data_IF_251821425079
#
_entry.id   IF_251821425079
#
_cell.length_a   1.000
_cell.length_b   1.000
_cell.length_c   1.000
_cell.angle_alpha   90.00
_cell.angle_beta   90.00
_cell.angle_gamma   90.00
#
_symmetry.space_group_name_H-M   'P 1'
#
loop_
_entity.id
_entity.type
_entity.pdbx_description
1 polymer ?
#
# COMPACT_ATOMS: atom_id res chain seq x y z
N UNK A 1 -16.83 26.87 4.87
CA UNK A 1 -17.53 25.71 5.04
C UNK A 1 -16.38 24.97 5.13
N UNK A 2 -16.81 23.95 6.32
CA UNK A 2 -15.30 22.81 6.38
C UNK A 2 -15.18 21.96 5.20
N UNK A 3 -14.25 21.60 4.04
CA UNK A 3 -13.85 21.26 3.03
C UNK A 3 -13.49 19.49 3.28
N UNK A 4 -14.27 18.64 2.72
CA UNK A 4 -14.32 17.27 3.26
C UNK A 4 -13.07 16.52 1.83
N UNK A 5 -12.22 16.07 2.59
CA UNK A 5 -10.83 15.39 1.54
C UNK A 5 -10.60 14.32 1.61
N UNK A 6 -10.59 13.09 0.74
CA UNK A 6 -10.54 11.69 1.30
C UNK A 6 -8.87 11.71 0.08
N UNK A 7 -8.45 11.18 1.81
CA UNK A 7 -6.61 10.68 1.27
C UNK A 7 -6.81 9.89 1.00
N UNK A 8 -5.95 9.39 0.10
CA UNK A 8 -5.31 7.51 0.35
C UNK A 8 -3.97 7.63 1.08
N UNK A 9 -3.18 6.69 1.28
CA UNK A 9 -1.92 6.85 1.55
C UNK A 9 -1.66 5.09 1.11
N UNK A 10 -0.58 4.78 0.20
CA UNK A 10 0.25 2.95 0.30
C UNK A 10 1.38 3.34 0.96
N UNK A 11 1.71 2.78 1.26
CA UNK A 11 3.02 2.47 2.17
C UNK A 11 3.64 1.57 1.49
N UNK A 12 4.61 1.36 0.92
CA UNK A 12 5.74 0.80 0.13
C UNK A 12 6.98 0.37 1.07
N UNK A 13 7.91 -0.49 0.90
CA UNK A 13 9.17 -0.97 1.22
C UNK A 13 10.03 -0.65 0.27
N UNK A 14 9.69 0.23 -0.87
CA UNK A 14 10.74 0.90 -1.67
C UNK A 14 11.62 1.81 -1.52
N UNK A 15 12.85 1.22 -1.33
CA UNK A 15 13.77 2.18 -0.77
C UNK A 15 14.30 3.57 -1.45
N UNK A 16 13.99 3.10 -3.05
CA UNK A 16 14.33 4.27 -3.95
C UNK A 16 12.76 5.14 -4.60
N UNK A 17 12.87 6.33 -3.68
CA UNK A 17 12.23 6.82 -4.17
C UNK A 17 11.82 8.30 -5.79
N UNK A 18 13.02 8.07 -6.24
CA UNK A 18 12.99 8.34 -7.91
C UNK A 18 12.45 7.33 -8.78
N UNK A 19 12.61 5.96 -8.40
CA UNK A 19 12.12 4.68 -8.95
C UNK A 19 10.43 4.37 -8.87
N UNK A 20 10.36 4.88 -7.64
CA UNK A 20 8.55 4.53 -7.59
C UNK A 20 7.89 5.72 -8.07
N UNK A 21 8.71 7.26 -7.98
CA UNK A 21 7.78 8.68 -9.08
C UNK A 21 7.90 7.99 -9.95
N UNK A 22 8.91 7.12 -10.66
CA UNK A 22 9.29 7.01 -12.13
C UNK A 22 8.08 5.81 -12.74
N UNK A 23 8.21 4.67 -11.65
CA UNK A 23 7.02 3.71 -11.62
C UNK A 23 5.13 4.78 -12.17
N UNK A 24 5.27 5.54 -10.87
CA UNK A 24 4.27 6.25 -10.87
C UNK A 24 3.66 7.21 -12.34
N UNK A 25 4.81 7.91 -12.88
CA UNK A 25 4.23 8.58 -14.21
C UNK A 25 4.30 7.85 -15.71
N UNK A 26 5.21 6.92 -15.23
CA UNK A 26 4.73 5.59 -16.40
C UNK A 26 3.64 5.04 -16.51
N UNK A 27 3.01 5.33 -15.25
CA UNK A 27 1.55 4.53 -15.44
C UNK A 27 0.30 5.71 -15.72
N UNK A 28 1.36 7.01 -15.32
CA UNK A 28 0.13 8.64 -15.69
C UNK A 28 -0.51 8.52 -14.34
N UNK A 29 0.53 8.26 -13.27
CA UNK A 29 -0.44 8.54 -11.98
C UNK A 29 0.14 9.74 -11.07
N UNK A 30 -1.00 10.88 -11.11
CA UNK A 30 -0.71 11.50 -10.35
C UNK A 30 -0.84 11.73 -9.23
N UNK A 31 0.48 11.70 -8.36
CA UNK A 31 0.41 11.40 -7.00
C UNK A 31 1.70 12.49 -6.41
N UNK A 32 1.85 12.60 -5.36
CA UNK A 32 2.63 12.89 -4.50
C UNK A 32 3.41 11.55 -3.73
N UNK A 33 4.99 11.60 -4.04
CA UNK A 33 5.65 10.38 -3.23
C UNK A 33 6.69 10.98 -2.34
N UNK A 34 6.91 10.10 -0.82
CA UNK A 34 7.50 10.84 -0.25
C UNK A 34 8.20 9.62 0.70
N UNK A 35 9.53 10.34 0.90
CA UNK A 35 10.40 9.78 1.27
C UNK A 35 10.01 8.96 2.78
N UNK A 36 10.58 7.84 2.90
CA UNK A 36 10.29 7.61 5.13
C UNK A 36 11.50 6.62 4.90
N UNK A 37 11.77 6.64 6.20
CA UNK A 37 12.82 5.80 6.50
C UNK A 37 13.25 4.39 6.44
N UNK A 38 11.99 3.52 6.05
CA UNK A 38 11.98 2.35 5.97
C UNK A 38 10.99 2.21 4.51
N UNK A 39 11.11 3.42 3.56
CA UNK A 39 10.79 2.85 2.39
C UNK A 39 10.21 4.52 1.96
N UNK A 40 8.91 4.03 0.91
CA UNK A 40 8.49 5.31 0.04
C UNK A 40 6.88 4.79 0.53
N UNK A 41 6.62 6.31 0.55
CA UNK A 41 4.92 6.63 0.83
C UNK A 41 4.48 7.19 -0.44
N UNK A 42 2.81 6.86 -0.91
CA UNK A 42 2.49 7.72 -1.98
C UNK A 42 1.27 8.09 -1.47
N UNK A 43 0.98 9.53 -1.97
CA UNK A 43 -0.57 10.03 -1.56
C UNK A 43 -0.87 10.67 -2.46
N UNK A 44 -2.39 11.00 -2.43
CA UNK A 44 -3.12 11.32 -3.21
C UNK A 44 -4.51 11.95 -2.36
N UNK A 45 -4.60 13.21 -2.50
CA UNK A 45 -6.26 14.23 -1.70
C UNK A 45 -6.98 14.02 -2.75
N UNK A 46 -8.19 13.53 -2.60
CA UNK A 46 -9.52 13.61 -3.61
C UNK A 46 -10.55 14.06 -2.58
N UNK A 47 -11.11 15.15 -3.58
CA UNK A 47 -12.43 15.94 -3.07
C UNK A 47 -13.58 15.14 -2.21
N UNK A 48 -14.00 15.72 -1.54
CA UNK A 48 -15.46 14.91 -1.49
C UNK A 48 -16.24 15.43 -1.87
N UNK A 49 -16.93 14.95 -3.10
CA UNK A 49 -18.41 15.80 -3.46
C UNK A 49 -19.29 16.00 -2.71
N UNK A 50 -20.06 16.96 -2.61
CA UNK A 50 -20.56 17.57 -1.62
C UNK A 50 -22.06 17.32 -2.53
N UNK A 51 -23.33 16.81 -1.88
CA UNK A 51 -24.19 16.66 -2.18
C UNK A 51 -25.27 17.29 -1.74
N UNK A 52 -26.30 17.98 -1.77
CA UNK A 52 -27.34 18.64 -1.03
C UNK A 52 -27.93 17.59 -0.20
N UNK A 53 -28.85 18.57 0.61
CA UNK A 53 -29.91 17.64 1.93
C UNK A 53 -30.42 16.20 1.58
N UNK A 54 -30.88 16.29 0.38
CA UNK A 54 -31.76 15.38 0.03
C UNK A 54 -31.11 14.22 -1.08
N UNK A 55 -30.08 14.37 -1.30
CA UNK A 55 -29.85 13.39 -2.37
C UNK A 55 -29.04 12.17 -1.75
N UNK A 56 -29.98 11.13 -2.52
CA UNK A 56 -30.22 9.73 -2.59
C UNK A 56 -28.52 9.34 -1.83
N UNK A 57 -27.92 9.81 -2.74
CA UNK A 57 -25.99 9.32 -2.46
C UNK A 57 -25.69 10.07 -1.29
N UNK A 58 -25.83 10.63 -0.05
CA UNK A 58 -25.54 10.81 1.11
C UNK A 58 -25.73 8.99 1.81
N UNK A 59 -26.89 8.85 1.19
CA UNK A 59 -27.47 7.06 2.16
C UNK A 59 -26.68 6.47 1.18
N UNK A 60 -26.62 6.23 -0.18
CA UNK A 60 -26.24 5.19 -0.90
C UNK A 60 -25.31 4.82 -1.32
N UNK A 61 -24.05 6.16 -1.33
CA UNK A 61 -23.01 6.37 -1.84
C UNK A 61 -22.75 6.69 -2.95
N UNK A 62 -21.61 7.38 -4.00
CA UNK A 62 -21.61 7.41 -4.88
C UNK A 62 -21.85 6.15 -5.91
N UNK A 63 -22.40 6.70 -7.23
CA UNK A 63 -23.23 5.32 -8.23
C UNK A 63 -21.77 4.90 -8.72
N UNK A 64 -22.08 2.90 -8.68
CA UNK A 64 -21.03 2.21 -8.71
C UNK A 64 -20.74 2.67 -10.03
N UNK A 65 -21.74 3.26 -11.15
CA UNK A 65 -20.91 3.45 -12.61
C UNK A 65 -20.19 4.90 -12.43
N UNK A 66 -20.47 5.66 -11.90
CA UNK A 66 -18.91 6.88 -11.42
C UNK A 66 -17.90 6.52 -12.02
N UNK A 67 -17.55 5.87 -13.10
CA UNK A 67 -15.64 5.95 -13.08
C UNK A 67 -14.85 7.10 -12.23
N UNK A 68 -13.76 6.56 -11.80
CA UNK A 68 -13.00 7.36 -11.16
C UNK A 68 -12.33 8.60 -12.42
N UNK A 69 -12.73 9.64 -12.39
CA UNK A 69 -12.20 10.61 -13.51
C UNK A 69 -11.02 10.41 -13.82
N UNK A 70 -10.09 10.17 -12.81
CA UNK A 70 -9.05 9.99 -12.71
C UNK A 70 -8.16 8.85 -12.44
N UNK A 71 -7.07 8.15 -13.04
CA UNK A 71 -6.92 6.52 -12.30
C UNK A 71 -5.72 6.73 -11.09
N UNK A 72 -5.51 7.99 -11.02
CA UNK A 72 -4.87 8.76 -9.53
C UNK A 72 -5.69 8.42 -8.82
N UNK A 73 -6.96 8.22 -8.15
CA UNK A 73 -8.11 8.70 -7.56
C UNK A 73 -8.05 7.60 -6.78
N UNK A 74 -7.84 6.32 -7.69
CA UNK A 74 -8.31 4.88 -7.43
C UNK A 74 -7.35 4.39 -6.40
N UNK A 75 -7.14 4.43 -4.99
CA UNK A 75 -5.96 4.07 -4.11
C UNK A 75 -6.15 2.48 -4.15
N UNK A 76 -7.36 1.92 -4.03
CA UNK A 76 -7.11 0.46 -4.56
C UNK A 76 -6.51 0.43 -5.73
N UNK A 77 -6.79 0.68 -6.77
CA UNK A 77 -5.85 0.46 -8.23
C UNK A 77 -4.22 0.53 -7.78
N UNK A 78 -4.33 1.46 -7.37
CA UNK A 78 -2.47 2.27 -7.16
C UNK A 78 -1.90 1.12 -6.13
N UNK A 79 -2.29 0.57 -5.15
CA UNK A 79 -2.10 0.16 -4.08
C UNK A 79 -1.78 -1.41 -4.80
N UNK A 80 -2.82 -2.02 -5.75
CA UNK A 80 -2.89 -3.18 -6.24
C UNK A 80 -1.51 -3.12 -7.03
N UNK A 81 -1.17 -2.27 -8.13
CA UNK A 81 -0.31 -1.71 -9.10
C UNK A 81 1.09 -2.10 -8.56
N UNK A 82 1.04 -1.39 -7.58
CA UNK A 82 2.71 -1.13 -6.86
C UNK A 82 2.64 -3.19 -5.90
N UNK A 83 2.23 -3.12 -5.80
CA UNK A 83 2.11 -4.57 -4.84
C UNK A 83 2.16 -5.70 -6.03
N UNK A 84 2.50 -5.58 -7.17
CA UNK A 84 2.96 -6.64 -7.70
C UNK A 84 4.66 -6.28 -7.81
N UNK A 85 5.16 -5.10 -7.57
CA UNK A 85 6.89 -4.43 -7.77
C UNK A 85 7.15 -4.92 -6.37
N UNK A 86 6.36 -5.33 -5.69
CA UNK A 86 7.33 -5.81 -4.29
C UNK A 86 6.66 -7.08 -3.47
N UNK A 87 7.98 -8.00 -3.56
CA UNK A 87 7.59 -9.35 -2.71
C UNK A 87 7.20 -9.04 -1.45
N UNK A 88 7.22 -8.16 -0.67
CA UNK A 88 6.07 -8.25 0.61
C UNK A 88 4.91 -7.42 0.27
N UNK A 89 4.20 -7.08 -1.07
CA UNK A 89 3.35 -6.39 -1.10
C UNK A 89 3.29 -4.76 -0.76
N UNK A 90 2.31 -4.15 -0.59
CA UNK A 90 1.95 -2.85 -0.03
C UNK A 90 0.92 -2.64 0.86
N UNK A 91 0.84 -1.36 1.85
CA UNK A 91 -0.49 -1.55 2.87
C UNK A 91 -1.29 -0.04 2.01
N UNK A 92 -2.07 -0.30 1.69
CA UNK A 92 -2.99 0.98 1.26
C UNK A 92 -4.14 1.54 2.92
N UNK A 93 -3.91 2.83 3.09
CA UNK A 93 -4.26 3.45 3.81
C UNK A 93 -5.33 4.48 3.48
N UNK A 94 -6.93 4.74 4.26
CA UNK A 94 -7.61 5.50 3.64
C UNK A 94 -8.09 5.76 4.99
N UNK A 95 -8.21 7.15 4.45
CA UNK A 95 -8.66 8.12 5.71
C UNK A 95 -9.20 9.92 5.64
N UNK A 96 -10.48 10.38 5.91
CA UNK A 96 -11.16 11.40 5.57
C UNK A 96 -10.68 12.61 6.61
N UNK A 97 -9.90 13.49 5.91
CA UNK A 97 -9.24 14.77 6.75
C UNK A 97 -10.66 15.98 6.04
N UNK A 98 -10.90 16.83 7.27
CA UNK A 98 -11.45 17.79 6.87
C UNK A 98 -10.75 19.30 7.54
N UNK A 99 -10.98 20.16 6.71
CA UNK A 99 -9.86 21.54 6.96
C UNK A 99 -10.98 22.40 6.99
N UNK A 100 -11.01 22.96 8.27
CA UNK A 100 -12.08 23.79 9.22
C UNK A 100 -11.29 25.06 9.05
N UNK A 101 -11.00 25.74 8.56
CA UNK A 101 -9.64 27.04 8.34
C UNK A 101 -10.52 28.32 9.11
N UNK A 102 -11.65 28.37 9.54
CA UNK A 102 -12.29 28.92 11.09
C UNK A 102 -12.84 28.22 12.27
N UNK A 103 -12.01 27.21 12.22
CA UNK A 103 -12.44 26.41 13.89
C UNK A 103 -11.37 25.78 14.47
N UNK A 104 -11.84 25.25 15.58
CA UNK A 104 -10.59 24.44 16.60
C UNK A 104 -10.20 22.87 16.05
N UNK A 105 -11.68 22.44 15.25
CA UNK A 105 -11.60 20.83 14.80
C UNK A 105 -11.34 20.79 13.37
N UNK A 106 -10.05 21.35 12.95
CA UNK A 106 -9.07 20.96 12.07
C UNK A 106 -8.35 19.41 11.95
N UNK A 107 -8.56 18.61 11.03
CA UNK A 107 -7.83 17.08 11.47
C UNK A 107 -8.80 16.00 10.98
N UNK A 108 -8.40 14.56 11.03
CA UNK A 108 -9.13 13.82 11.11
C UNK A 108 -10.99 13.63 11.38
N UNK A 109 -11.66 13.41 10.07
CA UNK A 109 -13.44 13.42 10.50
C UNK A 109 -12.98 11.57 10.25
N UNK A 110 -13.47 11.09 11.05
CA UNK A 110 -13.51 9.53 10.86
C UNK A 110 -12.60 8.66 11.09
N UNK A 111 -12.62 7.32 10.78
CA UNK A 111 -12.58 6.39 10.83
C UNK A 111 -10.91 5.96 9.71
N UNK A 112 -9.71 5.60 10.51
CA UNK A 112 -8.71 5.65 9.25
C UNK A 112 -8.85 3.95 9.12
N UNK A 113 -8.64 3.98 7.92
CA UNK A 113 -9.05 2.44 7.53
C UNK A 113 -7.45 1.62 6.60
N UNK A 114 -6.68 0.60 7.06
CA UNK A 114 -5.54 0.03 6.32
C UNK A 114 -5.88 -1.63 6.05
N UNK A 115 -5.11 -1.46 5.01
CA UNK A 115 -5.59 -2.62 4.25
C UNK A 115 -4.36 -3.49 3.41
N UNK A 116 -3.92 -4.39 3.43
CA UNK A 116 -2.74 -5.09 2.74
C UNK A 116 -3.30 -5.40 1.25
N UNK A 117 -2.03 -4.84 0.56
CA UNK A 117 -2.37 -5.74 -0.91
C UNK A 117 -1.24 -6.35 -0.98
N UNK A 118 -1.01 -7.70 -2.05
CA UNK A 118 0.12 -8.65 -2.37
C UNK A 118 -0.48 -8.83 -3.65
N UNK A 119 0.60 -8.90 -4.52
CA UNK A 119 0.74 -9.43 -5.55
C UNK A 119 -0.60 -8.78 -6.76
N UNK A 120 -1.09 -7.55 -6.58
CA UNK A 120 -2.14 -7.08 -7.09
C UNK A 120 -3.74 -7.26 -6.55
N UNK A 121 -3.53 -8.02 -5.50
CA UNK A 121 -4.63 -7.99 -4.69
C UNK A 121 -4.66 -7.64 -3.26
N UNK A 122 -5.90 -7.48 -2.86
CA UNK A 122 -6.18 -6.91 -1.50
C UNK A 122 -6.55 -8.21 -0.47
N UNK A 123 -6.13 -8.13 0.53
CA UNK A 123 -5.74 -8.83 1.37
C UNK A 123 -6.38 -8.71 3.02
N UNK A 124 -5.60 -9.37 3.61
CA UNK A 124 -7.13 -8.62 5.45
C UNK A 124 -6.54 -7.01 5.47
N UNK A 125 -7.47 -6.88 6.17
CA UNK A 125 -7.57 -5.07 6.95
C UNK A 125 -6.96 -5.20 7.84
N UNK A 126 -5.88 -4.19 8.48
CA UNK A 126 -5.02 -3.99 9.38
C UNK A 126 -5.56 -3.38 10.64
N UNK A 127 -5.52 -3.73 11.63
CA UNK A 127 -5.58 -2.39 12.77
C UNK A 127 -4.78 -1.21 12.67
N UNK A 128 -5.34 -0.43 12.23
CA UNK A 128 -4.88 0.81 11.81
C UNK A 128 -4.15 1.63 13.04
N UNK A 129 -4.55 1.42 14.58
CA UNK A 129 -3.59 2.10 14.69
C UNK A 129 -2.74 1.23 15.51
N UNK A 130 -2.90 0.00 15.69
CA UNK A 130 -1.54 -0.85 15.93
C UNK A 130 -0.70 -0.41 14.50
N UNK A 131 -0.68 -0.34 13.57
CA UNK A 131 -0.26 -0.30 12.22
C UNK A 131 0.75 1.26 12.29
N UNK A 132 -0.05 2.59 12.66
CA UNK A 132 0.69 3.68 12.60
C UNK A 132 1.72 4.09 13.55
N UNK A 133 1.39 3.13 15.09
CA UNK A 133 2.67 3.22 15.96
C UNK A 133 3.62 2.63 15.43
N UNK A 134 3.96 1.31 14.62
CA UNK A 134 4.62 0.60 14.06
C UNK A 134 5.57 1.70 12.88
N UNK A 135 4.62 2.01 12.13
CA UNK A 135 5.62 2.93 10.97
C UNK A 135 6.13 4.06 11.23
N UNK A 136 7.30 4.83 10.20
CA UNK A 136 7.87 5.47 10.66
C UNK A 136 6.83 7.12 10.75
N UNK A 137 7.57 8.23 11.81
CA UNK A 137 7.10 8.89 11.95
C UNK A 137 6.34 9.94 10.99
N UNK A 138 7.09 9.95 10.18
CA UNK A 138 6.55 10.67 8.35
C UNK A 138 5.35 10.31 7.63
N UNK A 139 5.16 8.47 8.07
CA UNK A 139 3.66 8.27 7.76
C UNK A 139 2.64 8.28 8.30
N UNK A 140 2.86 8.56 9.80
CA UNK A 140 1.55 9.38 10.80
C UNK A 140 1.39 10.33 10.09
N UNK A 141 2.46 11.25 10.19
CA UNK A 141 1.94 12.69 9.61
C UNK A 141 1.20 13.50 8.46
N UNK A 142 1.46 12.36 7.52
CA UNK A 142 1.33 12.26 6.34
C UNK A 142 -0.43 11.85 6.06
N UNK A 143 -1.00 10.80 7.24
CA UNK A 143 -2.29 9.85 7.17
C UNK A 143 -2.76 11.13 7.97
N UNK A 144 -2.37 11.89 9.23
CA UNK A 144 -2.95 12.63 9.70
C UNK A 144 -3.01 14.06 9.38
N UNK A 145 -2.48 14.39 8.40
CA UNK A 145 -2.59 15.91 7.35
C UNK A 145 -1.92 16.77 8.29
N UNK A 146 -0.68 16.74 9.15
CA UNK A 146 0.17 17.15 9.86
C UNK A 146 1.32 18.12 9.23
N UNK A 147 1.62 16.89 7.91
CA UNK A 147 2.72 16.90 7.62
C UNK A 147 2.47 17.04 5.51
N UNK A 148 1.92 17.49 4.72
CA UNK A 148 1.73 17.11 3.12
C UNK A 148 3.19 17.65 1.88
N UNK A 149 3.65 18.26 2.39
CA UNK A 149 4.74 17.96 1.72
C UNK A 149 6.33 18.08 2.35
N UNK A 150 6.47 16.91 2.78
CA UNK A 150 7.89 16.94 3.63
C UNK A 150 8.95 17.27 2.75
N UNK A 151 10.10 17.59 3.24
CA UNK A 151 11.65 17.57 2.19
C UNK A 151 11.78 16.20 1.76
N UNK A 152 12.02 16.38 0.31
CA UNK A 152 12.22 15.21 -0.90
C UNK A 152 11.08 14.75 -1.60
N UNK A 153 10.12 15.32 -1.20
CA UNK A 153 8.52 14.42 -1.80
C UNK A 153 8.78 15.14 -3.31
N UNK A 154 8.15 14.17 -4.35
CA UNK A 154 8.62 14.07 -5.63
C UNK A 154 6.80 14.54 -5.87
N UNK A 155 6.46 15.65 -6.65
CA UNK A 155 5.15 15.26 -7.48
C UNK A 155 4.86 14.83 -8.85
N UNK A 156 4.40 14.04 -8.57
CA UNK A 156 4.60 13.06 -10.09
C UNK A 156 3.81 14.11 -11.34
N UNK A 157 2.52 15.11 -10.91
CA UNK A 157 2.00 16.08 -11.36
C UNK A 157 2.99 16.68 -12.41
N UNK A 158 3.91 17.05 -11.54
CA UNK A 158 4.55 18.20 -12.25
C UNK A 158 5.62 17.86 -12.53
N UNK A 159 5.99 16.44 -12.82
CA UNK A 159 7.82 15.65 -13.57
C UNK A 159 7.29 15.62 -14.91
N UNK A 160 8.42 15.88 -15.56
CA UNK A 160 8.61 14.85 -17.21
C UNK A 160 9.57 13.94 -16.90
N UNK A 161 9.19 12.96 -18.16
CA UNK A 161 10.45 11.52 -18.22
C UNK A 161 12.03 12.42 -18.01
N UNK A 162 12.16 13.62 -18.22
CA UNK A 162 13.78 14.25 -19.07
C UNK A 162 13.92 14.42 -17.21
N UNK A 163 13.07 15.11 -16.34
CA UNK A 163 12.86 15.28 -15.18
C UNK A 163 13.66 14.37 -13.50
N UNK A 164 12.82 13.27 -14.55
CA UNK A 164 13.07 11.95 -14.02
C UNK A 164 14.28 11.58 -14.47
N UNK A 165 14.63 11.49 -15.05
CA UNK A 165 16.22 10.74 -15.86
C UNK A 165 17.15 11.71 -15.12
N UNK A 166 17.13 12.85 -14.81
CA UNK A 166 18.18 13.58 -14.26
C UNK A 166 18.02 13.33 -12.40
N UNK A 167 16.80 13.25 -11.93
CA UNK A 167 16.48 12.75 -11.06
C UNK A 167 17.45 11.18 -10.57
N UNK A 168 16.73 10.16 -11.36
CA UNK A 168 18.00 8.80 -11.52
C UNK A 168 19.79 9.04 -11.32
N UNK A 169 19.52 9.87 -12.43
CA UNK A 169 21.24 10.03 -12.60
C UNK A 169 22.02 11.00 -11.49
N UNK A 170 21.19 11.70 -10.49
CA UNK A 170 21.65 11.89 -9.68
C UNK A 170 21.50 11.81 -8.33
N UNK A 171 20.47 11.01 -8.30
CA UNK A 171 20.45 9.94 -6.97
C UNK A 171 21.69 8.45 -7.40
N UNK A 172 22.04 7.91 -8.54
CA UNK A 172 23.17 7.36 -8.76
C UNK A 172 24.36 8.05 -8.29
N UNK A 173 24.39 9.33 -8.77
CA UNK A 173 26.26 9.99 -8.03
C UNK A 173 25.78 10.06 -6.69
N UNK A 174 24.95 10.26 -6.00
CA UNK A 174 24.91 10.44 -4.28
C UNK A 174 25.23 9.39 -3.96
N UNK A 175 24.59 8.08 -3.91
CA UNK A 175 24.81 6.69 -3.84
C UNK A 175 26.33 6.39 -3.78
N UNK A 176 26.98 6.48 -5.31
CA UNK A 176 28.06 6.71 -5.51
C UNK A 176 29.33 7.07 -4.58
N UNK A 177 29.04 8.23 -4.35
CA UNK A 177 29.70 8.91 -3.64
C UNK A 177 29.83 8.69 -1.89
N UNK A 178 28.60 8.52 -1.15
CA UNK A 178 28.64 7.99 0.04
C UNK A 178 28.83 6.43 0.51
N UNK A 179 29.37 5.46 -0.89
CA UNK A 179 29.75 4.26 -0.59
C UNK A 179 31.46 4.50 -0.73
N UNK A 180 32.10 5.33 -1.43
CA UNK A 180 32.99 5.99 -1.89
C UNK A 180 34.04 6.60 -0.18
N UNK A 181 33.00 7.33 0.36
CA UNK A 181 33.47 7.57 1.37
C UNK A 181 33.77 6.42 2.65
N UNK A 182 32.60 5.51 3.34
CA UNK A 182 32.53 4.18 3.31
C UNK A 182 33.69 3.29 3.54
N UNK A 183 34.56 3.23 2.19
CA UNK A 183 35.26 2.75 2.36
C UNK A 183 36.47 2.62 3.53
N UNK A 184 36.47 1.13 3.83
CA UNK A 184 37.12 0.63 5.31
C UNK A 184 38.88 1.46 4.44
N UNK A 185 39.28 2.33 5.43
CA UNK A 185 41.36 2.14 5.45
C UNK A 185 41.65 1.18 5.53
N UNK A 186 42.04 0.64 4.28
CA UNK A 186 43.22 -0.28 4.79
C UNK A 186 44.42 -0.18 5.64
N UNK A 187 44.46 -0.74 6.92
CA UNK A 187 45.91 -0.51 7.94
C UNK A 187 46.61 -1.35 7.02
N UNK A 188 48.25 -0.76 6.49
CA UNK A 188 49.10 -1.23 6.07
C UNK A 188 49.56 -1.69 6.83
N UNK A 189 49.86 -3.57 6.63
CA UNK A 189 50.53 -4.35 7.09
C UNK A 189 51.95 -4.21 7.08
N UNK A 190 53.06 -4.25 8.88
CA UNK A 190 54.09 -3.39 9.05
C UNK A 190 54.47 -4.82 9.33
N UNK A 191 55.61 -5.55 8.67
CA UNK A 191 56.04 -6.92 9.37
C UNK A 191 56.95 -6.63 10.32
N UNK A 192 57.57 -7.58 11.60
CA UNK A 192 58.76 -8.01 12.21
C UNK A 192 58.29 -9.39 12.80
N UNK A 193 59.55 -10.20 12.36
CA UNK A 193 59.27 -11.91 12.59
C UNK A 193 60.15 -11.72 13.87
N UNK A 194 60.17 -12.84 14.50
CA UNK A 194 61.13 -14.01 15.34
C UNK A 194 60.30 -14.72 16.35
N UNK A 195 60.74 -16.29 15.53
CA UNK A 195 61.33 -17.90 16.23
C UNK A 195 60.23 -18.15 17.19
N UNK A 196 60.08 -19.13 17.05
CA UNK A 196 59.79 -20.86 17.89
C UNK A 196 60.33 -20.63 19.17
N UNK A 197 59.89 -22.55 19.86
CA UNK A 197 59.23 -23.42 19.87
C UNK A 197 58.12 -23.96 20.95
N UNK A 198 57.13 -25.25 20.55
CA UNK A 198 56.47 -25.80 20.92
C UNK A 198 57.14 -26.58 22.07
N UNK A 199 56.79 -27.25 22.84
CA UNK A 199 56.38 -28.80 23.48
C UNK A 199 55.17 -29.09 24.39
N UNK A 200 55.07 -30.36 23.90
CA UNK A 200 54.42 -32.02 23.84
C UNK A 200 53.84 -32.24 25.07
N UNK A 201 52.57 -32.35 24.81
CA UNK A 201 52.02 -34.04 25.10
C UNK A 201 52.13 -34.38 26.89
N UNK A 202 51.09 -34.55 27.68
CA UNK A 202 50.69 -35.67 28.22
C UNK A 202 49.16 -36.33 28.29
N UNK A 203 48.92 -37.67 27.77
CA UNK A 203 48.13 -38.71 29.05
C UNK A 203 47.12 -38.40 29.36
N UNK A 204 46.28 -39.21 29.02
CA UNK A 204 45.02 -39.55 29.50
C UNK A 204 45.06 -40.37 30.90
N UNK A 205 44.04 -40.59 31.67
CA UNK A 205 42.71 -41.52 31.32
C UNK A 205 41.87 -40.66 32.56
N UNK A 206 40.52 -41.08 32.66
CA UNK A 206 39.84 -42.39 32.46
C UNK A 206 38.27 -42.07 32.37
N UNK A 207 37.10 -42.93 32.45
CA UNK A 207 36.15 -43.65 31.67
C UNK A 207 35.59 -43.89 33.17
N UNK A 208 33.97 -43.65 33.51
CA UNK A 208 33.43 -44.41 33.00
C UNK A 208 31.51 -44.16 32.79
N UNK A 209 31.28 -44.65 31.43
CA UNK A 209 29.97 -45.46 31.16
C UNK A 209 28.91 -44.59 32.03
N UNK A 210 27.59 -44.00 31.03
CA UNK A 210 26.31 -45.11 30.90
C UNK A 210 25.34 -44.12 30.80
N UNK A 211 24.38 -44.31 30.09
CA UNK A 211 22.32 -44.59 29.89
C UNK A 211 21.78 -43.33 30.16
N UNK A 212 20.96 -42.99 28.97
CA UNK A 212 20.46 -43.69 28.19
C UNK A 212 19.69 -43.04 27.25
N UNK A 213 19.10 -43.47 26.51
CA UNK A 213 18.32 -43.60 25.05
C UNK A 213 16.75 -42.43 25.24
N UNK A 214 16.16 -42.14 24.65
CA UNK A 214 14.98 -41.98 24.04
C UNK A 214 14.29 -41.02 23.28
N UNK A 215 14.15 -40.91 21.53
CA UNK A 215 13.23 -40.40 20.95
C UNK A 215 11.92 -41.07 21.58
N UNK A 216 10.72 -40.14 21.26
CA UNK A 216 9.66 -41.28 20.35
C UNK A 216 8.88 -40.28 19.19
N UNK A 217 9.11 -40.67 18.40
CA UNK A 217 8.46 -40.32 16.69
C UNK A 217 6.68 -41.13 17.25
N UNK A 218 6.30 -40.48 16.50
CA UNK A 218 4.24 -41.23 15.68
C UNK A 218 3.88 -39.57 16.11
N UNK A 219 3.51 -39.16 14.15
CA UNK A 219 2.36 -39.63 13.73
C UNK A 219 0.95 -39.82 13.86
N UNK A 220 0.22 -38.83 13.49
CA UNK A 220 -1.31 -39.48 13.23
C UNK A 220 -1.77 -38.64 12.04
N UNK A 221 -1.63 -39.18 10.85
CA UNK A 221 -2.53 -39.27 9.31
C UNK A 221 -4.24 -39.36 10.46
N UNK A 222 -4.80 -38.20 9.40
CA UNK A 222 -6.63 -38.23 9.34
C UNK A 222 -6.98 -38.19 7.60
N UNK A 223 -7.19 -38.47 6.83
CA UNK A 223 -8.26 -38.49 5.49
C UNK A 223 -9.41 -38.41 5.99
N UNK A 224 -9.98 -37.60 5.21
CA UNK A 224 -11.56 -37.89 5.20
C UNK A 224 -12.52 -36.85 3.88
N UNK A 225 -12.46 -37.24 3.10
CA UNK A 225 -13.63 -37.27 1.75
C UNK A 225 -14.19 -35.83 1.86
N UNK A 226 -14.31 -35.38 0.92
CA UNK A 226 -15.75 -36.01 -0.67
C UNK A 226 -16.97 -35.42 -0.25
N UNK A 227 -17.60 -34.49 -0.71
CA UNK A 227 -18.67 -33.97 -1.41
C UNK A 227 -18.34 -33.01 -2.29
N UNK A 228 -18.76 -32.74 -3.17
CA UNK A 228 -19.89 -33.25 -4.01
C UNK A 228 -21.37 -33.03 -3.64
N UNK A 229 -21.90 -31.95 -4.39
CA UNK A 229 -23.43 -31.49 -4.31
C UNK A 229 -23.06 -30.15 -3.94
N UNK A 230 -24.52 -29.75 -4.69
CA UNK A 230 -25.03 -29.47 -6.22
C UNK A 230 -25.32 -28.10 -6.96
N UNK A 231 -24.66 -27.90 -8.03
CA UNK A 231 -26.00 -26.65 -8.34
C UNK A 231 -27.55 -27.22 -8.40
N UNK A 232 -28.33 -26.10 -8.16
CA UNK A 232 -29.49 -26.20 -9.02
C UNK A 232 -30.12 -25.45 -10.15
N UNK A 233 -29.64 -25.91 -11.05
CA UNK A 233 -30.73 -25.76 -12.28
C UNK A 233 -31.65 -25.10 -12.11
N UNK A 234 -31.91 -23.69 -12.06
CA UNK A 234 -33.21 -22.69 -12.58
C UNK A 234 -33.70 -22.31 -13.91
N UNK A 235 -33.84 -23.48 -14.65
CA UNK A 235 -34.26 -23.17 -15.90
C UNK A 235 -36.05 -23.84 -16.19
N UNK A 236 -37.02 -22.67 -16.33
CA UNK A 236 -38.01 -23.13 -17.25
C UNK A 236 -39.30 -23.00 -16.08
N UNK A 237 -40.04 -21.54 -16.80
CA UNK A 237 -41.50 -21.76 -16.82
C UNK A 237 -41.65 -20.74 -17.72
N UNK A 238 -42.33 -20.35 -18.84
CA UNK A 238 -43.44 -20.19 -19.72
C UNK A 238 -43.53 -19.08 -19.54
N UNK A 239 -43.53 -17.59 -20.14
CA UNK A 239 -44.98 -17.76 -21.85
C UNK A 239 -46.05 -17.59 -21.78
N UNK A 240 -46.24 -16.28 -22.12
CA UNK A 240 -47.59 -15.84 -22.44
C UNK A 240 -47.54 -14.16 -22.55
N UNK A 241 -47.50 -13.94 -23.74
CA UNK A 241 -48.31 -13.68 -24.94
C UNK A 241 -49.34 -12.61 -24.45
N UNK A 242 -49.09 -11.74 -25.47
CA UNK A 242 -50.56 -11.01 -25.57
C UNK A 242 -51.38 -9.80 -25.16
N UNK A 243 -50.73 -8.53 -25.29
CA UNK A 243 -52.42 -7.53 -25.96
C UNK A 243 -51.37 -6.68 -25.84
N UNK A 244 -51.41 -5.64 -27.34
CA UNK A 244 -52.06 -4.72 -27.93
C UNK A 244 -53.23 -3.90 -27.04
N UNK A 245 -52.72 -2.83 -27.35
CA UNK A 245 -53.71 -1.39 -26.75
C UNK A 245 -52.94 -0.16 -27.00
N UNK A 246 -53.12 0.56 -28.61
CA UNK A 246 -52.71 2.24 -27.88
C UNK A 246 -53.99 3.08 -27.35
N UNK A 247 -53.70 3.90 -26.76
CA UNK A 247 -54.24 5.16 -26.10
C UNK A 247 -53.80 6.39 -26.33
N UNK A 248 -53.78 7.05 -27.65
CA UNK A 248 -54.13 8.07 -27.63
C UNK A 248 -53.85 9.76 -27.34
N UNK A 249 -53.42 10.39 -28.00
CA UNK A 249 -53.34 11.84 -28.27
C UNK A 249 -54.67 12.28 -26.93
N UNK A 250 -54.17 13.41 -26.55
CA UNK A 250 -54.81 14.49 -26.20
C UNK A 250 -53.91 15.96 -26.27
N UNK A 251 -53.50 16.60 -27.48
CA UNK A 251 -53.83 17.66 -27.58
C UNK A 251 -54.80 18.93 -26.75
N UNK A 252 -54.30 19.46 -25.59
CA UNK A 252 -55.25 20.84 -25.16
C UNK A 252 -54.46 21.77 -24.74
N UNK A 253 -53.49 22.96 -25.47
CA UNK A 253 -54.18 23.93 -25.78
C UNK A 253 -54.18 24.99 -24.35
N UNK A 254 -53.30 25.44 -24.21
CA UNK A 254 -53.01 26.97 -23.52
C UNK A 254 -54.20 27.81 -24.21
N UNK A 255 -55.04 28.59 -23.57
CA UNK A 255 -54.41 30.19 -23.73
C UNK A 255 -54.63 30.71 -22.27
N UNK A 256 -54.14 32.04 -22.30
CA UNK A 256 -53.65 33.09 -21.51
C UNK A 256 -53.60 33.26 -19.51
#
# INVERSE_FOLDING_TARGET
MAQKTKRFVVVTPFANIEAVAGVCLLHGLQVRVIPTESGALITRDVPVPEYDEWDIRNITGPDPEEETANPSDDGPAVAAMLSQLSPYGCVLVNVTLVDDEEGYDAGISGNVQARRYQNGKAGEEIPSGLMLNALDPQVEKTVLGEDDDPRGTLNTADMTIDDLDMLINEGERRHRETAKSQAPRETESGAVAENEPAPQARSTPDEPAAVGEQEPDSAGKRELDSAAGQEPDLAGRQEGDSAEGPEKENHESEPQ
#
